data_IF_463435230516
#
_entry.id   IF_463435230516
#
_cell.length_a   1.000
_cell.length_b   1.000
_cell.length_c   1.000
_cell.angle_alpha   90.00
_cell.angle_beta   90.00
_cell.angle_gamma   90.00
#
_symmetry.space_group_name_H-M   'P 1'
#
loop_
_entity.id
_entity.type
_entity.pdbx_description
1 polymer ?
#
# COMPACT_ATOMS: atom_id res chain seq x y z
N UNK A 1 -5.00 -11.85 -42.75
CA UNK A 1 -5.49 -11.42 -41.77
C UNK A 1 -4.04 -11.10 -40.82
N UNK A 2 -4.81 -9.47 -40.43
CA UNK A 2 -3.68 -8.87 -39.47
C UNK A 2 -4.10 -9.23 -38.03
N UNK A 3 -2.97 -9.55 -37.46
CA UNK A 3 -3.44 -10.14 -35.98
C UNK A 3 -3.63 -8.81 -35.13
N UNK A 4 -4.33 -9.27 -34.27
CA UNK A 4 -4.84 -7.20 -33.74
C UNK A 4 -4.75 -8.00 -32.02
N UNK A 5 -3.37 -8.38 -31.94
CA UNK A 5 -3.03 -8.63 -30.31
C UNK A 5 -1.78 -7.99 -29.87
N UNK A 6 -1.32 -7.12 -30.94
CA UNK A 6 0.06 -6.19 -30.64
C UNK A 6 0.36 -4.79 -29.88
N UNK A 7 -0.97 -4.59 -29.39
CA UNK A 7 -1.00 -2.81 -28.87
C UNK A 7 -1.51 -2.41 -27.33
N UNK A 8 -1.81 -3.41 -26.73
CA UNK A 8 -2.16 -2.88 -25.20
C UNK A 8 -1.14 -2.78 -24.71
N UNK A 9 0.27 -2.71 -24.61
CA UNK A 9 1.62 -2.41 -23.91
C UNK A 9 2.20 -1.11 -24.04
N UNK A 10 1.94 -0.45 -25.38
CA UNK A 10 2.71 0.25 -26.05
C UNK A 10 2.52 1.82 -25.06
N UNK A 11 1.14 2.08 -24.72
CA UNK A 11 0.86 3.43 -24.64
C UNK A 11 0.82 3.20 -22.73
N UNK A 12 1.15 2.19 -22.07
CA UNK A 12 1.38 2.24 -20.72
C UNK A 12 3.18 2.72 -20.53
N UNK A 13 3.75 1.83 -21.36
CA UNK A 13 5.54 2.37 -21.85
C UNK A 13 6.20 3.56 -21.83
N UNK A 14 4.99 4.17 -22.59
CA UNK A 14 5.21 5.72 -22.66
C UNK A 14 4.99 6.51 -22.28
N UNK A 15 3.54 6.27 -21.62
CA UNK A 15 2.82 7.50 -20.68
C UNK A 15 3.10 7.29 -19.33
N UNK A 16 4.14 5.86 -18.70
CA UNK A 16 4.10 5.91 -17.16
C UNK A 16 5.72 7.20 -17.21
N UNK A 17 6.36 6.74 -18.58
CA UNK A 17 8.08 7.13 -18.13
C UNK A 17 7.59 8.92 -18.21
N UNK A 18 6.89 8.86 -19.19
CA UNK A 18 6.86 10.26 -19.92
C UNK A 18 6.01 10.90 -18.25
N UNK A 19 4.99 10.54 -17.66
CA UNK A 19 4.74 10.94 -16.70
C UNK A 19 5.42 11.16 -15.53
N UNK A 20 6.01 9.78 -15.21
CA UNK A 20 7.39 10.17 -14.50
C UNK A 20 8.76 11.15 -14.68
N UNK A 21 9.10 11.86 -16.30
CA UNK A 21 9.25 12.96 -16.04
C UNK A 21 9.19 14.76 -16.42
N UNK A 22 7.28 14.36 -16.60
CA UNK A 22 6.91 15.27 -16.24
C UNK A 22 7.33 15.52 -14.15
N UNK A 23 6.56 15.06 -13.82
CA UNK A 23 6.81 14.70 -12.54
C UNK A 23 7.91 15.00 -11.73
N UNK A 24 9.25 14.37 -12.70
CA UNK A 24 10.70 14.86 -12.19
C UNK A 24 11.03 16.20 -12.22
N UNK A 25 10.55 16.83 -13.23
CA UNK A 25 10.12 18.50 -13.49
C UNK A 25 10.00 19.03 -12.77
N UNK A 26 8.72 19.20 -11.97
CA UNK A 26 7.84 19.08 -11.14
C UNK A 26 8.36 19.17 -9.61
N UNK A 27 9.45 18.40 -9.54
CA UNK A 27 9.79 18.15 -8.49
C UNK A 27 10.68 18.29 -7.91
N UNK A 28 11.56 19.26 -8.94
CA UNK A 28 12.47 20.05 -8.34
C UNK A 28 11.95 21.48 -7.75
N UNK A 29 10.94 22.00 -8.06
CA UNK A 29 10.43 23.10 -7.65
C UNK A 29 9.74 22.74 -6.23
N UNK A 30 10.92 23.49 -5.24
CA UNK A 30 10.26 23.20 -3.76
C UNK A 30 9.09 23.46 -3.33
N UNK A 31 7.77 24.10 -4.07
CA UNK A 31 7.11 24.67 -3.56
C UNK A 31 6.00 23.53 -3.87
N UNK A 32 6.19 22.81 -5.16
CA UNK A 32 5.69 21.82 -5.51
C UNK A 32 5.58 20.24 -4.82
N UNK A 33 7.18 20.05 -4.57
CA UNK A 33 7.54 18.93 -3.45
C UNK A 33 6.65 19.16 -2.42
N UNK A 34 6.48 20.52 -1.73
CA UNK A 34 6.01 20.36 -0.37
C UNK A 34 4.46 20.12 -0.25
N UNK A 35 3.81 20.89 -1.55
CA UNK A 35 2.16 20.17 -1.90
C UNK A 35 2.23 18.79 -1.84
N UNK A 36 2.82 17.89 -2.61
CA UNK A 36 2.86 16.26 -2.71
C UNK A 36 2.75 16.33 -1.75
N UNK A 37 3.99 15.99 -0.68
CA UNK A 37 4.16 15.77 0.84
C UNK A 37 3.09 15.97 1.38
N UNK A 38 2.20 17.45 1.22
CA UNK A 38 1.26 17.35 2.18
C UNK A 38 -0.25 16.62 1.36
N UNK A 39 -0.28 16.35 0.30
CA UNK A 39 -1.37 15.88 -0.20
C UNK A 39 -1.29 14.46 0.31
N UNK A 40 0.28 13.45 0.06
CA UNK A 40 0.35 12.22 0.87
C UNK A 40 0.38 12.18 2.09
N UNK A 41 0.54 13.04 2.79
CA UNK A 41 0.00 13.10 4.86
C UNK A 41 -1.62 13.11 4.58
N UNK A 42 -2.03 13.73 4.02
CA UNK A 42 -3.45 13.68 4.14
C UNK A 42 -4.76 12.38 3.18
N UNK A 43 -3.70 11.76 2.11
CA UNK A 43 -4.15 10.32 1.95
C UNK A 43 -4.32 9.62 3.05
N UNK A 44 -2.75 9.76 3.73
CA UNK A 44 -2.42 8.55 4.97
C UNK A 44 -3.53 8.84 5.61
N UNK A 45 -3.71 9.99 6.53
CA UNK A 45 -4.76 10.05 7.04
C UNK A 45 -5.91 10.02 6.84
N UNK A 46 -6.59 10.20 5.51
CA UNK A 46 -7.74 9.66 5.26
C UNK A 46 -7.59 8.17 5.37
N UNK A 47 -7.11 7.38 4.68
CA UNK A 47 -7.00 6.13 4.34
C UNK A 47 -6.78 5.39 6.10
N UNK A 48 -6.12 6.01 6.89
CA UNK A 48 -6.07 5.52 8.32
C UNK A 48 -7.55 5.56 9.07
N UNK A 49 -8.26 6.34 8.91
CA UNK A 49 -9.41 6.57 9.35
C UNK A 49 -10.46 5.79 8.97
N UNK A 50 -10.58 5.23 7.07
CA UNK A 50 -11.40 4.76 6.85
C UNK A 50 -10.78 3.16 7.15
N UNK A 51 -9.55 3.09 7.13
CA UNK A 51 -9.31 1.45 7.68
C UNK A 51 -9.58 1.33 9.07
N UNK A 52 -9.38 2.14 10.07
CA UNK A 52 -10.15 1.90 11.42
C UNK A 52 -11.69 2.10 11.19
N UNK A 53 -12.38 2.31 10.76
CA UNK A 53 -13.80 2.72 10.32
C UNK A 53 -14.10 1.04 10.16
N UNK A 54 -13.54 0.34 8.86
CA UNK A 54 -13.95 -0.79 8.55
C UNK A 54 -13.40 -2.08 9.82
N UNK A 55 -12.36 -1.95 10.56
CA UNK A 55 -11.74 -3.05 11.45
C UNK A 55 -13.12 -2.53 12.51
N UNK A 56 -13.23 -1.61 13.06
CA UNK A 56 -14.46 -1.40 14.34
C UNK A 56 -15.59 -1.71 13.79
N UNK A 57 -16.14 -1.71 12.25
CA UNK A 57 -17.24 -2.50 11.91
C UNK A 57 -17.14 -4.04 12.20
N UNK A 58 -16.06 -4.50 11.39
CA UNK A 58 -15.81 -5.72 11.40
C UNK A 58 -15.73 -6.47 12.59
N UNK A 59 -15.34 -6.10 13.92
CA UNK A 59 -15.16 -6.79 15.45
C UNK A 59 -16.83 -6.26 15.74
N UNK A 60 -18.08 -6.10 15.60
CA UNK A 60 -19.06 -5.67 15.40
C UNK A 60 -19.70 -6.64 14.87
N UNK A 61 -19.73 -7.10 13.60
CA UNK A 61 -20.32 -7.21 12.76
C UNK A 61 -20.13 -9.04 12.37
N UNK A 62 -19.03 -9.11 12.67
CA UNK A 62 -18.21 -10.80 12.57
C UNK A 62 -19.05 -11.49 13.32
N UNK A 63 -19.37 -12.83 12.74
CA UNK A 63 -19.93 -14.01 12.94
C UNK A 63 -18.76 -14.59 14.12
N UNK A 64 -19.75 -15.56 15.35
CA UNK A 64 -18.38 -16.36 16.42
C UNK A 64 -18.25 -17.43 15.90
N UNK A 65 -18.61 -17.76 14.67
CA UNK A 65 -17.93 -19.29 13.96
C UNK A 65 -16.83 -19.31 12.99
N UNK A 66 -16.56 -17.93 12.96
CA UNK A 66 -15.36 -17.24 12.22
C UNK A 66 -13.84 -17.90 12.87
N UNK A 67 -13.05 -18.59 12.29
CA UNK A 67 -11.69 -19.42 12.90
C UNK A 67 -11.04 -18.24 13.16
N UNK A 68 -10.69 -18.02 14.17
CA UNK A 68 -9.68 -16.92 14.70
C UNK A 68 -8.34 -17.46 15.36
N UNK A 69 -7.03 -16.65 15.32
CA UNK A 69 -6.03 -17.39 16.09
C UNK A 69 -6.07 -17.02 17.25
N UNK A 70 -6.60 -16.04 17.87
CA UNK A 70 -6.14 -15.44 18.91
C UNK A 70 -7.57 -15.17 19.77
N UNK A 71 -8.68 -14.48 18.61
CA UNK A 71 -9.69 -14.17 19.06
C UNK A 71 -10.20 -12.87 17.94
N UNK A 72 -11.78 -12.42 17.79
CA UNK A 72 -12.15 -11.93 16.73
C UNK A 72 -11.51 -10.51 16.52
N UNK A 73 -11.78 -9.89 18.30
CA UNK A 73 -11.31 -8.52 18.73
C UNK A 73 -9.69 -8.12 18.00
N UNK A 74 -8.88 -9.36 18.55
CA UNK A 74 -7.41 -9.31 18.31
C UNK A 74 -7.04 -9.55 16.81
N UNK A 75 -7.97 -10.56 16.64
CA UNK A 75 -7.38 -10.52 15.05
C UNK A 75 -7.61 -9.56 14.07
N UNK A 76 -8.50 -8.71 14.32
CA UNK A 76 -8.77 -7.29 13.25
C UNK A 76 -7.59 -6.42 13.79
N UNK A 77 -7.81 -6.20 14.76
CA UNK A 77 -6.64 -4.83 15.73
C UNK A 77 -4.87 -5.51 14.63
N UNK A 78 -5.00 -6.87 14.76
CA UNK A 78 -3.44 -6.99 13.77
C UNK A 78 -3.65 -7.17 12.58
N UNK A 79 -4.93 -7.01 11.48
CA UNK A 79 -5.58 -6.57 10.41
C UNK A 79 -4.79 -5.38 10.17
N UNK A 80 -5.39 -4.33 11.14
CA UNK A 80 -5.70 -2.58 11.05
C UNK A 80 -4.09 -2.56 11.15
N UNK A 81 -3.16 -3.07 12.40
CA UNK A 81 -1.49 -2.52 12.03
C UNK A 81 -1.24 -3.18 10.97
N UNK A 82 -1.50 -4.32 10.60
CA UNK A 82 -0.49 -4.88 9.34
C UNK A 82 -1.22 -4.32 8.49
N UNK A 83 -2.39 -3.26 7.93
CA UNK A 83 -2.36 -2.39 6.55
C UNK A 83 -1.69 -1.34 6.80
N UNK A 84 -1.69 -0.46 7.82
CA UNK A 84 -0.97 0.72 8.74
C UNK A 84 0.79 0.44 8.13
N UNK A 85 1.22 -0.54 8.45
CA UNK A 85 2.34 -0.98 8.04
C UNK A 85 2.28 -0.71 6.48
N UNK A 86 1.88 -1.37 5.83
CA UNK A 86 1.45 -1.19 4.56
C UNK A 86 1.89 -0.04 4.05
N UNK A 87 0.48 0.75 4.31
CA UNK A 87 0.87 2.07 3.86
C UNK A 87 1.86 2.96 4.47
N UNK A 88 2.13 2.77 5.66
CA UNK A 88 3.58 3.70 5.93
C UNK A 88 4.73 3.18 5.32
N UNK A 89 5.10 1.64 4.77
CA UNK A 89 5.96 1.48 3.77
C UNK A 89 5.51 2.08 2.24
N UNK A 90 4.74 2.51 1.98
CA UNK A 90 4.34 2.98 0.70
C UNK A 90 4.73 4.69 0.86
N UNK A 91 3.94 5.12 1.65
CA UNK A 91 4.36 6.87 1.78
C UNK A 91 5.75 6.88 2.55
N UNK A 92 6.48 5.74 2.97
CA UNK A 92 8.08 6.20 3.03
C UNK A 92 8.68 5.97 1.56
N UNK A 93 8.14 4.76 1.14
CA UNK A 93 8.95 4.94 -0.49
C UNK A 93 8.35 6.21 -0.89
N UNK A 94 7.55 6.73 -1.17
CA UNK A 94 6.94 7.97 -1.98
C UNK A 94 7.86 9.36 -1.27
N UNK A 95 7.97 9.09 -0.16
CA UNK A 95 8.81 10.26 0.36
C UNK A 95 10.00 10.01 0.31
N UNK A 96 10.75 8.84 0.01
CA UNK A 96 12.15 8.46 -0.38
C UNK A 96 12.50 9.24 -1.66
N UNK A 97 11.53 9.16 -2.19
CA UNK A 97 11.59 9.56 -3.77
C UNK A 97 11.78 11.07 -3.84
N UNK A 98 10.78 11.87 -3.16
CA UNK A 98 10.92 12.70 -2.64
C UNK A 98 12.09 14.23 -2.12
N UNK A 99 12.46 13.46 -1.23
CA UNK A 99 13.43 14.07 -0.67
C UNK A 99 14.66 12.97 -0.55
N UNK A 100 15.05 12.08 -1.07
CA UNK A 100 16.39 11.56 -1.01
C UNK A 100 17.04 10.92 -2.26
N UNK A 101 18.35 11.61 -2.43
CA UNK A 101 18.97 11.66 -3.71
C UNK A 101 20.11 10.59 -3.53
N UNK A 102 20.72 10.16 -4.57
CA UNK A 102 22.07 9.55 -4.69
C UNK A 102 22.23 8.06 -4.23
N UNK A 103 23.08 8.24 -3.69
CA UNK A 103 23.80 6.95 -2.61
C UNK A 103 22.81 6.06 -2.11
N UNK A 104 22.65 6.97 -1.04
CA UNK A 104 21.43 6.99 -0.02
C UNK A 104 19.47 6.67 0.21
N UNK A 105 19.42 6.67 -1.48
CA UNK A 105 18.20 6.81 -1.85
C UNK A 105 17.93 5.50 -2.60
N UNK A 106 19.14 4.48 -2.68
CA UNK A 106 19.23 3.29 -3.28
C UNK A 106 19.03 2.34 -2.32
N UNK A 107 19.72 2.75 -1.08
CA UNK A 107 19.82 1.57 0.32
C UNK A 107 18.65 2.27 1.00
N UNK A 108 17.65 3.01 1.05
CA UNK A 108 16.46 3.06 1.19
C UNK A 108 15.43 2.70 1.06
N UNK A 109 15.74 2.52 -0.37
CA UNK A 109 14.40 1.95 -1.49
C UNK A 109 14.78 0.09 -0.87
N UNK A 110 16.32 0.28 -0.94
CA UNK A 110 16.41 -1.66 -0.65
C UNK A 110 15.95 -1.66 0.60
N UNK A 111 16.23 -1.23 1.70
CA UNK A 111 15.44 -1.75 3.00
C UNK A 111 13.96 -1.55 2.96
N UNK A 112 13.60 -0.77 2.42
CA UNK A 112 11.84 -1.04 2.32
C UNK A 112 11.27 -2.23 1.85
N UNK A 113 12.20 -2.66 0.83
CA UNK A 113 11.87 -3.89 -0.12
C UNK A 113 12.46 -5.04 0.92
N UNK A 114 12.85 -4.85 1.48
CA UNK A 114 13.51 -6.27 2.08
C UNK A 114 12.38 -6.04 3.26
N UNK A 115 11.58 -4.98 4.01
CA UNK A 115 10.80 -5.32 5.30
C UNK A 115 9.71 -5.70 4.29
N UNK A 116 8.99 -4.96 3.13
CA UNK A 116 7.89 -5.01 2.79
C UNK A 116 8.10 -6.93 2.14
N UNK A 117 8.71 -7.37 1.61
CA UNK A 117 9.03 -8.70 1.41
C UNK A 117 8.99 -9.75 2.97
N UNK A 118 9.61 -9.29 3.69
CA UNK A 118 9.05 -10.20 5.21
C UNK A 118 7.63 -9.89 5.42
N UNK A 119 7.19 -8.41 5.65
CA UNK A 119 5.72 -8.39 5.82
C UNK A 119 5.21 -9.07 4.64
N UNK A 120 5.29 -9.34 3.13
CA UNK A 120 4.09 -10.76 2.94
C UNK A 120 4.21 -12.06 3.35
N UNK A 121 5.21 -12.23 3.87
CA UNK A 121 5.17 -13.45 4.69
C UNK A 121 4.49 -13.66 6.20
N UNK A 122 4.99 -12.79 6.44
CA UNK A 122 4.12 -12.42 7.79
C UNK A 122 2.21 -12.32 7.59
N UNK A 123 1.58 -11.82 6.19
CA UNK A 123 0.69 -11.89 5.39
C UNK A 123 -0.32 -13.10 5.14
N UNK A 124 0.98 -13.88 4.71
CA UNK A 124 0.72 -15.40 4.74
C UNK A 124 0.47 -16.23 5.52
N UNK A 125 1.20 -15.93 6.72
CA UNK A 125 1.21 -16.89 8.11
C UNK A 125 -0.03 -16.33 8.73
N UNK A 126 -0.17 -15.42 8.76
CA UNK A 126 -1.59 -14.34 9.34
C UNK A 126 -3.00 -15.09 8.36
N UNK A 127 -3.14 -15.13 7.31
CA UNK A 127 -4.28 -15.66 6.31
C UNK A 127 -4.30 -16.94 7.03
N UNK A 128 -3.32 -17.79 6.49
CA UNK A 128 -3.22 -19.71 7.59
C UNK A 128 -3.85 -19.67 8.70
N UNK A 129 -3.48 -18.86 9.50
CA UNK A 129 -3.89 -18.87 10.70
C UNK A 129 -5.92 -18.44 11.40
N UNK A 130 -6.28 -17.88 10.70
CA UNK A 130 -7.34 -16.76 10.51
C UNK A 130 -8.33 -16.56 9.34
N UNK A 131 -9.48 -16.89 9.07
CA UNK A 131 -10.35 -17.00 7.80
C UNK A 131 -11.14 -15.66 7.87
N UNK A 132 -10.47 -14.58 8.85
CA UNK A 132 -11.22 -13.45 8.70
C UNK A 132 -11.08 -13.01 7.00
N UNK A 133 -10.49 -13.11 6.21
CA UNK A 133 -10.48 -13.27 4.78
C UNK A 133 -11.39 -13.66 3.80
N UNK A 134 -12.08 -15.05 4.28
CA UNK A 134 -12.83 -15.56 3.53
C UNK A 134 -14.43 -15.09 3.29
N UNK A 135 -14.65 -14.56 3.51
CA UNK A 135 -16.04 -13.43 3.79
C UNK A 135 -16.68 -12.93 2.36
N UNK A 136 -15.63 -12.40 1.33
CA UNK A 136 -15.71 -11.44 0.26
C UNK A 136 -15.35 -12.15 -1.08
N UNK A 137 -15.73 -13.70 -1.44
CA UNK A 137 -15.41 -14.55 -2.28
C UNK A 137 -16.88 -15.08 -2.66
N UNK A 138 -17.96 -14.77 -2.27
CA UNK A 138 -19.31 -15.26 -2.85
C UNK A 138 -20.12 -13.83 -2.97
N UNK A 139 -20.48 -13.32 -3.79
CA UNK A 139 -21.88 -12.99 -4.69
C UNK A 139 -21.55 -11.88 -5.28
#
# INVERSE_FOLDING_TARGET
MKNSEANDTSWFTIIFPMACAIMSDYMDNHLYRNIIIALLILVFIYSTIKNLKITLYGIKTQDKNVRTWIGIRTDYWIIFIKNMIAFCLMLGLGMTFLLIKGKLFWITVLIIAVTYTLFLFFEHFIESKTDIYEENHTD
#
